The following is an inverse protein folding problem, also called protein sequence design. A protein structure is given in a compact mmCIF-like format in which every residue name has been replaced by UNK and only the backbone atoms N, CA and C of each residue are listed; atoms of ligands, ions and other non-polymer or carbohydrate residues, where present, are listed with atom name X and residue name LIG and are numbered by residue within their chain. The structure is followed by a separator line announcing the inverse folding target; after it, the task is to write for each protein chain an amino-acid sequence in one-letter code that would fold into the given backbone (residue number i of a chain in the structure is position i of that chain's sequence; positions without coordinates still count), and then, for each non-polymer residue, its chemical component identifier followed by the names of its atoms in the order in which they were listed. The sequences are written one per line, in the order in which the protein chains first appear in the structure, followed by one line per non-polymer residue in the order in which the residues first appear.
data_IF_632963737753
#
_entry.id   IF_632963737753
#
_cell.length_a   1.000
_cell.length_b   1.000
_cell.length_c   1.000
_cell.angle_alpha   90.00
_cell.angle_beta   90.00
_cell.angle_gamma   90.00
#
_symmetry.space_group_name_H-M   'P 1'
#
loop_
_entity.id
_entity.type
_entity.pdbx_description
1 polymer ?
#
# COMPACT_ATOMS: atom_id res chain seq x y z
N UNK A 1 42.35 2.30 -1.89
CA UNK A 1 42.17 2.55 -3.22
C UNK A 1 40.53 2.67 -3.53
N UNK A 2 40.98 4.12 -3.23
CA UNK A 2 39.14 4.41 -3.86
C UNK A 2 38.46 3.77 -4.45
N UNK A 3 37.51 3.39 -4.60
CA UNK A 3 37.05 2.21 -5.73
C UNK A 3 36.50 3.33 -6.70
N UNK A 4 36.74 2.54 -8.20
CA UNK A 4 36.23 2.78 -9.07
C UNK A 4 34.93 3.61 -9.37
N UNK A 5 34.18 3.38 -8.51
CA UNK A 5 32.76 3.45 -8.65
C UNK A 5 32.63 4.94 -8.20
N UNK A 6 32.80 4.80 -7.03
CA UNK A 6 33.03 6.42 -6.15
C UNK A 6 33.74 7.69 -7.16
N UNK A 7 34.59 7.04 -7.50
CA UNK A 7 35.41 8.23 -8.81
C UNK A 7 34.34 8.36 -9.98
N UNK A 8 33.45 7.36 -10.43
CA UNK A 8 32.93 7.48 -11.41
C UNK A 8 31.67 8.34 -10.70
N UNK A 9 31.00 8.36 -9.59
CA UNK A 9 29.78 8.40 -9.19
C UNK A 9 29.86 10.65 -9.50
N UNK A 10 31.15 10.84 -8.34
CA UNK A 10 31.51 12.10 -8.22
C UNK A 10 32.03 12.90 -9.34
N UNK A 11 32.55 11.86 -10.41
CA UNK A 11 33.05 12.52 -11.29
C UNK A 11 31.36 13.77 -12.38
N UNK A 12 30.33 12.49 -11.96
CA UNK A 12 28.77 12.55 -12.59
C UNK A 12 28.01 13.38 -11.99
N UNK A 13 28.73 13.48 -10.66
CA UNK A 13 27.75 14.31 -9.74
C UNK A 13 26.23 13.46 -9.95
N UNK A 14 26.72 12.22 -9.25
CA UNK A 14 25.64 11.04 -9.01
C UNK A 14 25.62 10.94 -7.45
N UNK A 15 24.85 11.30 -6.86
CA UNK A 15 24.41 11.40 -5.26
C UNK A 15 23.44 10.31 -5.37
N UNK A 16 23.87 8.81 -4.51
CA UNK A 16 22.42 7.72 -4.46
C UNK A 16 21.46 7.88 -3.89
N UNK A 17 20.89 9.22 -3.28
CA UNK A 17 19.44 9.35 -3.17
C UNK A 17 18.61 10.16 -4.67
N UNK A 18 20.06 10.62 -5.29
CA UNK A 18 18.69 11.10 -6.81
C UNK A 18 18.95 10.32 -7.95
N UNK A 19 18.98 8.61 -7.62
CA UNK A 19 18.75 7.88 -8.70
C UNK A 19 17.53 7.48 -8.59
N UNK A 20 17.00 7.33 -9.47
CA UNK A 20 15.21 6.55 -9.57
C UNK A 20 15.27 5.02 -10.05
N UNK A 21 16.17 4.77 -10.81
CA UNK A 21 16.49 3.29 -10.92
C UNK A 21 17.67 3.15 -12.20
N UNK A 22 18.61 1.73 -12.18
CA UNK A 22 19.50 1.72 -13.09
C UNK A 22 19.53 0.40 -13.91
N UNK A 23 19.40 0.71 -14.91
CA UNK A 23 18.95 -0.29 -15.71
C UNK A 23 19.95 -0.72 -17.07
N UNK A 24 19.91 -1.89 -17.49
CA UNK A 24 20.68 -2.70 -18.24
C UNK A 24 20.24 -2.79 -19.56
N UNK A 25 20.86 -1.97 -20.39
CA UNK A 25 20.39 -2.04 -22.06
C UNK A 25 21.41 -1.74 -23.32
N UNK A 26 21.04 -2.01 -24.36
CA UNK A 26 22.30 -2.81 -25.47
C UNK A 26 23.79 -3.25 -24.82
N UNK A 27 24.09 -3.81 -23.99
CA UNK A 27 25.09 -3.83 -22.78
C UNK A 27 26.09 -3.01 -21.98
N UNK A 28 25.22 -1.97 -21.94
CA UNK A 28 25.57 -0.29 -21.11
C UNK A 28 24.79 -0.68 -19.87
N UNK A 29 25.00 -0.39 -18.62
CA UNK A 29 24.77 0.30 -17.57
C UNK A 29 23.80 1.56 -17.43
N UNK A 30 22.64 1.88 -17.73
CA UNK A 30 22.26 3.17 -17.77
C UNK A 30 21.56 3.60 -16.61
N UNK A 31 21.92 4.91 -15.63
CA UNK A 31 21.52 5.50 -14.30
C UNK A 31 20.79 6.41 -14.87
N UNK A 32 19.31 6.27 -14.04
CA UNK A 32 18.40 7.20 -14.56
C UNK A 32 17.77 7.65 -13.58
N UNK A 33 18.28 9.57 -13.25
CA UNK A 33 17.96 10.56 -12.13
C UNK A 33 16.77 11.23 -11.88
N UNK A 34 16.65 11.08 -10.81
CA UNK A 34 15.21 12.14 -10.52
C UNK A 34 15.29 13.65 -12.17
N UNK A 35 16.65 14.34 -11.89
CA UNK A 35 16.28 15.44 -12.90
C UNK A 35 15.99 15.22 -13.98
N UNK A 36 16.15 13.81 -14.74
CA UNK A 36 15.95 13.56 -15.54
C UNK A 36 17.09 12.89 -16.52
N UNK A 37 18.76 13.22 -16.20
CA UNK A 37 19.59 12.93 -16.45
C UNK A 37 19.53 11.21 -16.63
N UNK A 38 20.47 10.65 -18.01
CA UNK A 38 20.39 9.66 -18.24
C UNK A 38 22.28 9.18 -18.09
N UNK A 39 22.84 8.72 -17.47
CA UNK A 39 24.36 8.30 -17.35
C UNK A 39 24.65 6.97 -17.53
N UNK A 40 25.40 6.67 -18.90
CA UNK A 40 26.14 5.61 -19.41
C UNK A 40 27.01 5.20 -18.99
N UNK A 41 27.42 3.90 -19.01
CA UNK A 41 28.70 2.97 -18.41
C UNK A 41 28.61 1.79 -18.78
N UNK A 42 29.72 1.30 -19.38
CA UNK A 42 30.22 -0.31 -19.57
C UNK A 42 30.14 -1.37 -18.09
N UNK A 43 30.27 -0.61 -16.85
CA UNK A 43 30.42 -1.41 -15.54
C UNK A 43 29.54 -1.68 -15.71
N UNK A 44 29.43 -3.22 -15.28
CA UNK A 44 28.61 -4.23 -14.81
C UNK A 44 27.49 -3.86 -14.06
N UNK A 45 26.23 -4.08 -13.90
CA UNK A 45 25.54 -3.36 -13.29
C UNK A 45 25.42 -3.58 -11.87
N UNK A 46 25.88 -5.43 -11.39
CA UNK A 46 26.14 -5.62 -10.41
C UNK A 46 27.67 -4.86 -9.16
N UNK A 47 28.57 -4.05 -10.28
CA UNK A 47 29.52 -3.72 -9.72
C UNK A 47 29.23 -2.46 -8.94
N UNK A 48 27.99 -1.82 -9.69
CA UNK A 48 27.34 -0.41 -9.70
C UNK A 48 27.15 -0.86 -8.37
N UNK A 49 25.94 -1.39 -8.07
CA UNK A 49 24.83 -1.68 -7.01
C UNK A 49 26.06 -2.40 -5.68
N UNK A 50 26.64 -3.28 -5.49
CA UNK A 50 27.51 -3.53 -4.54
C UNK A 50 27.80 -2.41 -3.84
N UNK A 51 28.15 -0.91 -4.81
CA UNK A 51 28.44 0.43 -3.81
C UNK A 51 27.83 1.29 -3.39
N UNK A 52 25.95 0.60 -3.62
CA UNK A 52 25.13 1.48 -3.25
C UNK A 52 24.57 0.74 -1.79
N UNK A 53 23.95 1.80 -0.78
CA UNK A 53 23.19 1.52 0.35
C UNK A 53 22.14 0.29 -0.11
N UNK A 54 22.45 -0.85 0.70
CA UNK A 54 21.97 -2.34 0.40
C UNK A 54 20.36 -2.08 0.79
N UNK A 55 20.08 -1.03 1.40
CA UNK A 55 18.61 -1.02 2.22
C UNK A 55 17.77 -0.20 1.49
N UNK A 56 18.51 0.61 0.67
CA UNK A 56 17.55 1.87 -0.30
C UNK A 56 17.20 1.12 -1.66
N UNK A 57 17.61 0.05 -2.34
CA UNK A 57 17.95 -0.28 -3.72
C UNK A 57 17.35 -1.92 -4.14
N UNK A 58 16.17 -1.89 -4.48
CA UNK A 58 15.52 -3.37 -4.30
C UNK A 58 15.68 -3.87 -5.75
N UNK A 59 16.38 -5.10 -6.28
CA UNK A 59 16.78 -5.84 -7.30
C UNK A 59 15.30 -6.43 -7.76
N UNK A 60 14.82 -5.55 -8.79
CA UNK A 60 13.23 -5.91 -9.65
C UNK A 60 13.85 -7.27 -10.65
N UNK A 61 14.69 -7.12 -10.94
CA UNK A 61 15.00 -8.64 -12.04
C UNK A 61 16.98 -8.21 -12.28
N UNK A 62 17.01 -9.14 -12.98
CA UNK A 62 18.47 -9.26 -13.23
C UNK A 62 19.31 -8.21 -14.28
N UNK A 63 18.42 -6.93 -14.59
CA UNK A 63 19.04 -6.16 -15.79
C UNK A 63 18.48 -4.77 -14.65
N UNK A 64 17.65 -5.01 -13.88
CA UNK A 64 16.96 -3.75 -13.19
C UNK A 64 17.16 -3.42 -11.67
N UNK A 65 17.79 -2.83 -11.60
CA UNK A 65 17.52 -1.99 -10.04
C UNK A 65 17.06 -1.18 -9.45
N UNK A 66 16.54 -0.57 -8.95
CA UNK A 66 15.26 0.23 -8.42
C UNK A 66 15.65 1.22 -7.00
N UNK A 67 15.53 2.59 -6.38
CA UNK A 67 15.52 2.79 -5.35
C UNK A 67 13.95 2.80 -4.84
N UNK A 68 14.05 2.03 -3.94
CA UNK A 68 13.27 1.63 -2.80
C UNK A 68 11.53 2.91 -2.79
N UNK A 69 12.50 4.54 -2.30
CA UNK A 69 11.93 5.43 -1.82
C UNK A 69 11.24 5.49 -3.40
N UNK A 70 11.46 5.23 -4.55
CA UNK A 70 10.56 5.91 -5.88
C UNK A 70 9.89 4.71 -6.22
N UNK A 71 9.63 3.64 -5.63
CA UNK A 71 9.13 2.21 -6.01
C UNK A 71 7.35 2.77 -5.34
N UNK A 72 6.29 3.25 -5.79
CA UNK A 72 4.67 3.28 -5.81
C UNK A 72 4.06 2.43 -5.24
N UNK A 73 4.11 1.31 -6.26
CA UNK A 73 3.08 0.25 -5.92
C UNK A 73 3.92 -1.14 -6.43
N UNK A 74 3.73 -2.28 -5.75
CA UNK A 74 4.32 -3.39 -6.34
C UNK A 74 2.70 -4.78 -6.29
N UNK A 75 2.80 -4.97 -7.10
CA UNK A 75 1.56 -5.88 -7.40
C UNK A 75 1.76 -6.62 -8.59
N UNK A 76 1.36 -7.86 -8.49
CA UNK A 76 1.82 -9.25 -9.61
C UNK A 76 2.99 -9.09 -10.38
N UNK A 77 4.32 -9.34 -9.24
CA UNK A 77 5.40 -8.49 -9.85
C UNK A 77 5.79 -7.53 -10.41
N UNK A 78 4.58 -6.65 -10.41
CA UNK A 78 4.69 -5.50 -11.66
C UNK A 78 5.25 -4.06 -10.40
N UNK A 79 6.19 -3.44 -10.55
CA UNK A 79 6.50 -2.62 -9.60
C UNK A 79 6.49 -1.31 -10.68
N UNK A 80 5.30 -0.41 -10.13
CA UNK A 80 5.00 1.01 -10.60
C UNK A 80 6.11 1.76 -9.77
N UNK A 81 7.00 2.69 -10.89
CA UNK A 81 7.35 3.76 -10.18
C UNK A 81 6.90 5.19 -10.18
N UNK A 82 7.06 5.94 -9.39
CA UNK A 82 6.62 7.71 -8.88
C UNK A 82 6.36 8.45 -10.47
N UNK A 83 7.33 7.68 -11.23
CA UNK A 83 7.45 8.53 -12.98
C UNK A 83 6.26 7.85 -14.11
N UNK A 84 5.64 6.56 -13.23
CA UNK A 84 4.38 5.98 -14.06
C UNK A 84 5.58 5.00 -14.76
N UNK A 85 6.59 4.97 -14.44
CA UNK A 85 7.60 4.16 -14.93
C UNK A 85 6.85 2.32 -14.87
N UNK A 86 6.77 1.14 -15.47
CA UNK A 86 6.42 0.05 -14.79
C UNK A 86 7.29 -1.33 -14.99
N UNK A 87 7.99 -2.09 -14.14
CA UNK A 87 9.12 -2.90 -14.47
C UNK A 87 8.12 -4.66 -13.87
N UNK A 88 8.73 -5.57 -14.83
CA UNK A 88 8.27 -6.48 -14.70
C UNK A 88 8.91 -7.28 -13.26
N UNK A 89 9.22 -7.90 -12.70
CA UNK A 89 9.86 -8.59 -11.96
C UNK A 89 9.97 -10.10 -12.20
N UNK A 90 10.62 -10.67 -11.14
CA UNK A 90 10.97 -12.24 -11.52
C UNK A 90 9.92 -13.20 -11.68
N UNK A 91 9.95 -13.76 -13.03
CA UNK A 91 8.71 -14.59 -13.34
C UNK A 91 8.80 -16.18 -12.21
N UNK A 92 9.83 -16.41 -12.01
CA UNK A 92 10.24 -17.75 -11.25
C UNK A 92 10.31 -18.08 -9.79
N UNK A 93 9.60 -16.42 -9.46
CA UNK A 93 9.66 -16.58 -7.74
C UNK A 93 8.53 -17.29 -7.15
N UNK A 94 8.71 -18.07 -5.78
CA UNK A 94 7.81 -18.53 -5.22
C UNK A 94 6.80 -17.86 -5.08
N UNK A 95 5.49 -17.90 -5.35
CA UNK A 95 4.06 -17.30 -5.16
C UNK A 95 3.74 -16.88 -3.28
N UNK A 96 4.53 -17.34 -2.56
CA UNK A 96 4.42 -17.12 -1.09
C UNK A 96 5.53 -16.09 -0.82
N UNK A 97 6.96 -16.31 -1.62
CA UNK A 97 7.79 -15.52 -1.41
C UNK A 97 7.73 -13.72 -2.12
N UNK A 98 6.72 -14.31 -3.12
CA UNK A 98 6.18 -13.07 -3.96
C UNK A 98 5.36 -12.01 -3.07
N UNK A 99 4.48 -12.47 -2.62
CA UNK A 99 3.06 -12.41 -1.54
C UNK A 99 3.56 -11.48 -0.25
N UNK A 100 4.92 -12.02 0.33
CA UNK A 100 5.46 -11.52 1.55
C UNK A 100 6.50 -10.53 1.48
N UNK A 101 7.07 -10.75 -0.13
CA UNK A 101 7.68 -9.47 -0.51
C UNK A 101 6.42 -7.77 -0.91
N UNK A 102 5.46 -8.53 -1.27
CA UNK A 102 4.83 -7.67 -1.40
C UNK A 102 3.85 -6.68 -1.05
N UNK A 103 3.59 -8.24 0.52
CA UNK A 103 3.15 -7.34 2.00
C UNK A 103 4.32 -6.77 2.33
N UNK A 104 5.53 -6.89 2.71
CA UNK A 104 6.71 -6.58 3.43
C UNK A 104 6.79 -5.19 3.04
N UNK A 105 6.90 -4.70 1.50
CA UNK A 105 7.03 -3.82 0.83
C UNK A 105 6.26 -2.76 1.28
N UNK A 106 4.60 -2.94 1.06
CA UNK A 106 3.54 -2.27 0.92
C UNK A 106 3.34 -2.00 2.96
N UNK A 107 3.60 -2.90 3.68
CA UNK A 107 3.05 -2.42 5.11
C UNK A 107 4.38 -1.54 5.87
N UNK A 108 5.39 -1.68 4.95
CA UNK A 108 6.75 -1.01 5.24
C UNK A 108 6.46 0.52 4.81
N UNK A 109 5.89 0.56 3.88
CA UNK A 109 5.79 2.27 3.68
C UNK A 109 4.55 2.45 3.99
N UNK A 110 2.99 1.66 4.64
CA UNK A 110 2.21 2.32 5.34
C UNK A 110 2.76 2.67 6.41
N UNK A 111 3.61 2.29 7.56
CA UNK A 111 4.45 2.71 8.53
C UNK A 111 5.36 4.08 8.38
N UNK A 112 5.08 4.54 7.10
CA UNK A 112 5.29 6.36 6.13
C UNK A 112 4.15 6.31 6.26
N UNK A 113 3.49 7.29 7.96
CA UNK A 113 1.88 7.22 7.95
C UNK A 113 1.42 8.54 6.91
N UNK A 114 0.63 7.65 6.36
CA UNK A 114 -1.02 8.41 6.36
C UNK A 114 -1.59 8.14 7.74
N UNK A 115 -1.73 9.20 8.59
CA UNK A 115 -2.57 8.61 9.89
C UNK A 115 -3.92 8.34 9.67
N UNK A 116 -4.79 7.04 9.49
CA UNK A 116 -6.16 6.96 9.01
C UNK A 116 -6.95 8.28 9.10
N UNK A 117 -7.00 8.84 10.29
CA UNK A 117 -7.31 10.63 10.75
C UNK A 117 -6.93 11.40 9.72
N UNK A 118 -6.20 11.46 9.08
CA UNK A 118 -5.64 12.19 7.90
C UNK A 118 -6.29 12.67 6.37
N UNK A 119 -6.73 10.93 6.34
CA UNK A 119 -7.57 10.10 4.79
C UNK A 119 -8.92 10.48 5.00
N UNK A 120 -9.16 10.21 6.52
CA UNK A 120 -10.77 9.97 6.95
C UNK A 120 -11.42 11.77 7.47
N UNK A 121 -10.62 12.52 7.72
CA UNK A 121 -10.82 13.77 7.68
C UNK A 121 -11.92 14.55 6.98
N UNK A 122 -11.95 13.71 5.74
CA UNK A 122 -12.93 14.63 4.50
C UNK A 122 -14.17 14.06 4.58
N UNK A 123 -14.25 12.97 5.99
CA UNK A 123 -15.44 12.58 6.35
C UNK A 123 -15.93 13.11 7.88
N UNK A 124 -15.36 13.90 8.55
CA UNK A 124 -15.70 14.20 9.63
C UNK A 124 -16.95 15.29 9.57
N UNK A 125 -17.04 16.05 9.12
CA UNK A 125 -17.91 16.82 8.37
C UNK A 125 -19.55 16.31 7.11
N UNK A 126 -18.88 15.20 7.35
CA UNK A 126 -20.05 14.12 6.03
C UNK A 126 -21.16 14.42 6.60
N UNK A 127 -22.35 14.17 6.00
CA UNK A 127 -24.07 14.23 6.85
C UNK A 127 -24.12 12.47 6.39
N UNK A 128 -23.29 12.09 6.03
CA UNK A 128 -23.21 10.34 5.93
C UNK A 128 -23.45 9.56 6.58
N UNK A 129 -23.74 8.82 7.49
CA UNK A 129 -22.87 7.91 8.18
C UNK A 129 -21.65 7.25 7.44
N UNK A 130 -20.20 7.14 8.27
CA UNK A 130 -19.49 6.89 7.62
C UNK A 130 -18.25 5.78 8.51
N UNK A 131 -17.86 4.76 8.35
CA UNK A 131 -16.90 3.65 8.86
C UNK A 131 -15.86 3.36 8.49
N UNK A 132 -14.48 3.18 8.75
CA UNK A 132 -13.68 2.17 8.43
C UNK A 132 -12.95 1.26 9.22
N UNK A 133 -13.08 0.13 8.73
CA UNK A 133 -12.96 -1.30 9.20
C UNK A 133 -11.82 -1.88 8.98
N UNK A 134 -10.75 -1.84 9.58
CA UNK A 134 -9.13 -2.68 9.07
C UNK A 134 -9.35 -4.48 10.18
N UNK A 135 -8.66 -5.62 9.41
CA UNK A 135 -8.38 -6.90 9.55
C UNK A 135 -6.88 -7.13 10.17
N UNK A 136 -6.95 -6.81 11.35
CA UNK A 136 -5.85 -7.60 12.10
C UNK A 136 -5.51 -8.88 12.18
N UNK A 137 -4.40 -9.85 11.48
CA UNK A 137 -4.14 -10.88 11.38
C UNK A 137 -2.96 -11.35 12.86
N UNK A 138 -2.83 -12.32 13.35
CA UNK A 138 -1.96 -13.22 14.20
C UNK A 138 -1.12 -13.00 13.72
N UNK A 139 0.10 -13.55 14.48
CA UNK A 139 0.98 -13.83 13.79
C UNK A 139 1.68 -14.82 12.73
N UNK A 140 0.85 -15.88 13.09
CA UNK A 140 0.38 -17.10 12.46
C UNK A 140 -0.05 -17.16 11.22
N UNK A 141 -1.04 -15.45 10.63
CA UNK A 141 -1.94 -15.13 9.37
C UNK A 141 -3.08 -15.70 9.19
N UNK A 142 -3.55 -15.94 10.86
CA UNK A 142 -5.11 -16.53 11.18
C UNK A 142 -5.75 -14.89 11.46
N UNK A 143 -6.73 -14.80 10.95
CA UNK A 143 -7.66 -13.48 11.31
C UNK A 143 -7.73 -13.60 12.79
N UNK A 144 -7.78 -12.28 13.53
CA UNK A 144 -7.36 -12.11 14.49
C UNK A 144 -9.26 -11.17 15.04
N UNK A 145 -9.04 -9.89 14.76
CA UNK A 145 -10.12 -9.44 14.81
C UNK A 145 -10.75 -8.66 13.44
N UNK A 146 -11.59 -8.11 13.67
CA UNK A 146 -12.25 -6.43 12.87
C UNK A 146 -12.27 -5.55 13.20
N UNK A 147 -11.39 -4.26 13.30
CA UNK A 147 -11.29 -3.16 14.46
C UNK A 147 -11.99 -2.01 13.76
N UNK A 148 -12.49 -1.17 14.31
CA UNK A 148 -13.01 0.12 14.06
C UNK A 148 -11.84 1.05 14.04
N UNK A 149 -11.37 1.76 12.55
CA UNK A 149 -10.52 2.74 12.84
C UNK A 149 -10.99 4.19 13.01
N UNK A 150 -11.76 4.11 12.13
CA UNK A 150 -12.67 5.33 11.97
C UNK A 150 -14.05 5.57 11.58
N UNK A 151 -15.07 6.58 13.02
CA UNK A 151 -16.28 6.49 12.58
C UNK A 151 -16.54 8.09 12.46
N UNK A 152 -17.36 8.78 11.35
CA UNK A 152 -17.46 9.92 11.54
C UNK A 152 -19.21 10.28 12.69
N UNK A 153 -19.23 11.81 13.07
CA UNK A 153 -20.20 11.90 14.08
C UNK A 153 -21.74 11.83 13.65
N UNK A 154 -21.89 11.35 11.96
CA UNK A 154 -23.47 11.21 11.60
C UNK A 154 -23.58 9.91 11.67
N UNK A 155 -22.27 8.90 11.74
CA UNK A 155 -22.53 7.15 12.78
C UNK A 155 -23.06 7.31 14.01
N UNK A 156 -22.38 8.17 14.88
CA UNK A 156 -22.38 8.44 16.15
C UNK A 156 -24.06 8.44 16.43
N UNK A 157 -24.48 9.44 16.13
CA UNK A 157 -25.56 10.07 15.94
C UNK A 157 -26.94 9.24 15.56
N UNK A 158 -26.47 8.62 14.74
CA UNK A 158 -27.48 7.68 14.23
C UNK A 158 -27.80 6.30 14.41
N UNK A 159 -26.77 6.10 15.53
CA UNK A 159 -26.40 4.68 16.29
C UNK A 159 -26.77 5.18 18.07
N UNK A 160 -26.59 6.23 18.46
CA UNK A 160 -26.21 6.66 20.10
C UNK A 160 -25.49 5.99 20.78
N UNK A 161 -24.53 6.12 19.98
CA UNK A 161 -22.98 5.64 20.36
C UNK A 161 -22.30 6.72 20.59
N UNK A 162 -21.00 6.52 21.65
CA UNK A 162 -19.82 7.45 21.44
C UNK A 162 -18.81 7.03 20.86
N UNK A 163 -17.55 7.76 20.61
CA UNK A 163 -16.62 7.44 19.68
C UNK A 163 -15.85 6.13 20.32
N UNK A 164 -15.44 6.12 21.72
CA UNK A 164 -15.00 5.42 22.97
C UNK A 164 -15.51 4.33 22.94
N UNK A 165 -17.10 4.13 22.69
CA UNK A 165 -17.85 3.16 22.28
C UNK A 165 -17.46 2.17 21.36
N UNK A 166 -17.09 2.84 20.10
CA UNK A 166 -16.86 2.44 18.85
C UNK A 166 -14.96 1.87 18.65
N UNK A 167 -14.36 2.83 18.45
CA UNK A 167 -13.08 3.04 18.11
C UNK A 167 -12.39 1.66 18.59
N UNK A 168 -11.04 1.07 18.21
CA UNK A 168 -10.86 -0.09 18.65
C UNK A 168 -11.62 -0.87 19.05
N UNK A 169 -12.79 -1.18 18.94
CA UNK A 169 -13.79 -2.24 19.14
C UNK A 169 -14.16 -3.44 18.07
N UNK A 170 -14.04 -4.20 18.37
CA UNK A 170 -14.14 -5.72 17.41
C UNK A 170 -15.85 -5.38 17.01
N UNK A 171 -16.09 -5.65 15.54
CA UNK A 171 -17.11 -6.26 15.18
C UNK A 171 -18.12 -7.06 15.53
N UNK A 172 -17.59 -7.96 16.39
CA UNK A 172 -17.78 -8.96 16.94
C UNK A 172 -18.75 -8.77 18.28
N UNK A 173 -18.90 -7.19 18.59
CA UNK A 173 -19.18 -6.65 19.50
C UNK A 173 -20.71 -6.49 19.21
N UNK A 174 -20.60 -5.93 17.76
CA UNK A 174 -21.74 -5.14 17.22
C UNK A 174 -23.23 -6.54 16.78
N UNK A 175 -23.99 -5.83 16.77
CA UNK A 175 -25.52 -6.59 16.20
C UNK A 175 -25.21 -6.97 14.65
N UNK A 176 -23.76 -7.29 13.99
CA UNK A 176 -23.79 -7.50 12.68
C UNK A 176 -23.95 -9.00 12.26
N UNK A 177 -24.66 -9.52 11.53
CA UNK A 177 -24.93 -11.03 10.70
C UNK A 177 -23.37 -11.63 10.46
N UNK A 178 -23.38 -12.57 10.52
CA UNK A 178 -22.32 -13.27 10.45
C UNK A 178 -21.97 -13.51 8.50
N UNK A 179 -22.87 -13.47 8.11
CA UNK A 179 -22.61 -13.08 6.12
C UNK A 179 -22.25 -12.15 5.61
N UNK A 180 -22.64 -10.79 6.74
CA UNK A 180 -22.02 -9.29 6.25
C UNK A 180 -20.50 -9.18 6.86
N UNK A 181 -20.09 -9.88 8.34
CA UNK A 181 -18.48 -9.95 7.98
C UNK A 181 -17.89 -10.71 7.22
N UNK A 182 -18.17 -11.84 6.60
CA UNK A 182 -17.72 -12.31 5.28
C UNK A 182 -17.34 -11.56 4.24
N UNK A 183 -18.55 -10.69 3.93
CA UNK A 183 -18.47 -10.23 2.99
C UNK A 183 -17.78 -8.48 3.54
N UNK A 184 -17.56 -8.26 4.59
CA UNK A 184 -16.73 -7.53 4.63
C UNK A 184 -15.22 -7.40 4.54
N UNK A 185 -15.13 -8.60 5.15
CA UNK A 185 -13.79 -10.25 4.79
C UNK A 185 -13.13 -10.01 3.69
N UNK A 186 -14.24 -10.10 2.77
CA UNK A 186 -14.18 -10.07 0.72
C UNK A 186 -13.18 -8.88 0.30
N UNK A 187 -14.08 -7.80 0.73
CA UNK A 187 -13.95 -6.40 0.06
C UNK A 187 -12.88 -6.18 1.04
N UNK A 188 -12.28 -5.97 2.50
CA UNK A 188 -11.02 -5.49 2.54
C UNK A 188 -9.75 -6.54 2.09
N UNK A 189 -10.13 -8.02 1.58
CA UNK A 189 -9.12 -8.82 0.93
C UNK A 189 -9.02 -8.69 -0.12
N UNK A 190 -9.87 -9.02 -0.64
CA UNK A 190 -9.38 -9.28 -2.45
C UNK A 190 -10.01 -7.46 -3.31
N UNK A 191 -10.67 -6.81 -2.39
CA UNK A 191 -10.64 -5.62 -3.04
C UNK A 191 -12.36 -5.62 -3.62
N UNK A 192 -12.49 -4.22 -4.18
CA UNK A 192 -13.70 -4.18 -4.84
C UNK A 192 -15.18 -3.64 -3.84
N UNK A 193 -16.24 -3.41 -4.54
CA UNK A 193 -16.75 -2.77 -4.06
C UNK A 193 -18.89 -3.33 -3.67
N UNK A 194 -19.62 -3.34 -2.89
CA UNK A 194 -20.31 -4.20 -2.97
C UNK A 194 -21.88 -3.38 -1.90
N UNK A 195 -22.89 -3.13 -2.50
CA UNK A 195 -24.12 -2.57 -1.71
C UNK A 195 -25.08 -3.80 -0.97
N UNK A 196 -25.33 -3.28 -0.08
CA UNK A 196 -25.86 -4.23 0.80
C UNK A 196 -26.83 -3.78 1.99
N UNK A 197 -27.79 -4.48 2.34
CA UNK A 197 -28.63 -4.04 3.47
C UNK A 197 -28.04 -4.59 4.78
N UNK A 198 -27.67 -4.64 5.51
CA UNK A 198 -26.75 -4.76 6.32
C UNK A 198 -27.22 -4.38 8.20
N UNK A 199 -27.89 -3.47 8.50
CA UNK A 199 -28.56 -3.02 9.76
C UNK A 199 -30.06 -2.75 9.59
N UNK A 200 -30.71 -2.27 8.63
CA UNK A 200 -32.20 -1.95 8.58
C UNK A 200 -32.08 -1.37 6.73
N UNK A 201 -33.56 -2.25 6.48
CA UNK A 201 -34.13 -1.51 5.23
C UNK A 201 -34.06 -0.27 4.77
N UNK A 202 -33.90 0.99 5.51
CA UNK A 202 -34.02 2.15 5.87
C UNK A 202 -32.85 2.52 5.07
N UNK A 203 -31.14 1.86 5.28
CA UNK A 203 -30.62 2.05 4.43
C UNK A 203 -29.69 1.50 3.66
N UNK A 204 -29.32 1.65 3.07
CA UNK A 204 -28.57 1.21 1.81
C UNK A 204 -27.04 1.31 2.55
N UNK A 205 -26.18 0.12 2.47
CA UNK A 205 -24.67 0.32 2.92
C UNK A 205 -23.54 0.21 1.47
N UNK A 206 -23.26 0.70 1.34
CA UNK A 206 -21.85 1.40 0.25
C UNK A 206 -20.72 0.47 1.04
N UNK A 207 -20.59 -0.62 0.76
CA UNK A 207 -18.40 -0.92 1.32
C UNK A 207 -17.76 -0.97 0.09
N UNK A 208 -16.81 -0.70 -0.10
CA UNK A 208 -15.61 -0.86 -0.96
C UNK A 208 -14.14 -0.38 -0.49
N UNK A 209 -13.07 -0.99 -1.06
CA UNK A 209 -11.92 -1.16 0.11
C UNK A 209 -11.12 0.15 -0.39
N UNK A 210 -10.69 0.82 0.50
CA UNK A 210 -10.07 2.22 0.41
C UNK A 210 -8.58 1.97 0.06
N UNK A 211 -8.37 0.60 1.03
CA UNK A 211 -6.70 0.44 0.99
C UNK A 211 -7.32 -1.50 1.36
N UNK A 212 -5.76 -1.66 1.17
CA UNK A 212 -5.24 -3.48 1.42
C UNK A 212 -5.80 -4.02 2.59
N UNK A 213 -6.68 -4.56 3.53
CA UNK A 213 -6.83 -4.91 4.49
C UNK A 213 -8.06 -3.91 5.47
N UNK A 214 -8.36 -2.80 4.63
CA UNK A 214 -9.58 -2.34 5.17
C UNK A 214 -10.64 -2.12 4.06
N UNK A 215 -12.03 -2.11 4.83
CA UNK A 215 -13.16 -1.80 4.50
C UNK A 215 -14.06 -0.51 4.89
N UNK A 216 -13.93 0.15 4.18
CA UNK A 216 -15.13 1.84 4.62
C UNK A 216 -16.46 0.73 3.74
N UNK A 217 -17.31 1.73 4.96
CA UNK A 217 -18.86 1.20 5.01
C UNK A 217 -19.28 3.03 4.75
N UNK A 218 -20.22 3.28 3.84
CA UNK A 218 -21.03 4.26 3.84
C UNK A 218 -22.57 4.26 3.57
N UNK A 219 -23.36 4.57 4.66
CA UNK A 219 -24.37 4.59 5.03
C UNK A 219 -25.33 5.77 3.83
N UNK A 220 -26.58 5.13 2.93
CA UNK A 220 -27.25 6.06 2.22
C UNK A 220 -27.99 5.69 2.53
N UNK A 221 -29.04 7.02 3.13
CA UNK A 221 -30.76 6.33 3.48
C UNK A 221 -31.20 6.14 2.47
N UNK A 222 -31.98 4.72 2.49
CA UNK A 222 -33.27 4.50 1.59
C UNK A 222 -34.42 5.70 1.57
N UNK A 223 -34.18 7.23 0.95
CA UNK A 223 -35.84 7.21 1.12
C UNK A 223 -36.00 7.21 -0.30
N UNK A 224 -37.67 7.02 -0.37
CA UNK A 224 -38.51 6.70 -1.60
C UNK A 224 -38.16 8.01 -2.78
#
# INVERSE_FOLDING_TARGET
MEKKIERFFLKNHIEPDEIKYIKREDGKTCIYLIDGRIIDTYTPLKTIVDELPVDDFLSINKGIVAATSRIVNIKDDLYTMRDGSVFKGRARMPRLLKYEHEKKFNTSRRSEELEVDAQCAIFDMCPLPFLLIGIEYDHDGHELDYLVYYVNNAFLNLFGRSEEEILSRSLYSFPIKQKNLVLIADIALNGGERCVHMLSSQYKVQCYQPEDGYCAMLMLPEFL
#
